data_IF_097446421642
#
_entry.id   IF_097446421642
#
_cell.length_a   1.000
_cell.length_b   1.000
_cell.length_c   1.000
_cell.angle_alpha   90.00
_cell.angle_beta   90.00
_cell.angle_gamma   90.00
#
_symmetry.space_group_name_H-M   'P 1'
#
loop_
_entity.id
_entity.type
_entity.pdbx_description
1 polymer ?
#
# COMPACT_ATOMS: atom_id res chain seq x y z
N UNK A 1 1.75 -68.45 -1.69
CA UNK A 1 1.08 -67.37 -2.43
C UNK A 1 0.27 -67.03 -1.57
N UNK A 2 0.26 -66.19 -0.49
CA UNK A 2 -0.87 -65.27 0.41
C UNK A 2 -1.06 -63.75 -0.02
N UNK A 3 -2.82 -64.36 -0.70
CA UNK A 3 -3.41 -63.20 -0.91
C UNK A 3 -3.67 -62.20 0.18
N UNK A 4 -2.98 -61.37 0.35
CA UNK A 4 -3.62 -59.96 1.39
C UNK A 4 -4.77 -59.53 0.55
N UNK A 5 -5.40 -59.36 1.51
CA UNK A 5 -7.07 -58.86 0.84
C UNK A 5 -6.90 -57.34 1.21
N UNK A 6 -7.13 -56.54 0.29
CA UNK A 6 -7.19 -55.34 0.15
C UNK A 6 -8.93 -54.81 0.52
N UNK A 7 -9.10 -54.68 1.81
CA UNK A 7 -10.37 -53.98 2.13
C UNK A 7 -10.44 -52.46 1.56
N UNK A 8 -11.58 -52.11 1.48
CA UNK A 8 -12.43 -50.79 0.41
C UNK A 8 -11.66 -49.66 1.11
N UNK A 9 -10.96 -48.52 0.77
CA UNK A 9 -10.41 -47.07 1.60
C UNK A 9 -11.48 -46.72 0.87
N UNK A 10 -12.91 -46.63 2.33
CA UNK A 10 -13.82 -45.66 2.26
C UNK A 10 -12.84 -44.36 2.08
N UNK A 11 -12.82 -43.59 0.59
CA UNK A 11 -12.28 -42.01 0.36
C UNK A 11 -13.11 -40.93 1.07
N UNK A 12 -12.70 -41.03 2.55
CA UNK A 12 -13.42 -39.75 3.46
C UNK A 12 -13.05 -38.35 2.41
N UNK A 13 -13.80 -37.88 1.94
CA UNK A 13 -13.80 -36.71 1.63
C UNK A 13 -13.07 -35.82 3.17
N UNK A 14 -11.55 -35.39 2.32
CA UNK A 14 -11.16 -35.23 2.97
C UNK A 14 -11.67 -33.13 3.27
N UNK A 15 -11.98 -32.72 4.87
CA UNK A 15 -13.26 -31.45 4.91
C UNK A 15 -11.68 -30.54 4.54
N UNK A 16 -12.50 -29.42 3.52
CA UNK A 16 -11.32 -28.78 2.89
C UNK A 16 -10.78 -28.06 4.25
N UNK A 17 -9.70 -27.16 3.93
CA UNK A 17 -8.88 -26.34 5.01
C UNK A 17 -10.06 -24.90 4.70
N UNK A 18 -10.00 -24.13 6.43
CA UNK A 18 -10.53 -22.56 5.84
C UNK A 18 -9.93 -21.71 6.46
N UNK A 19 -9.45 -21.18 5.10
CA UNK A 19 -8.63 -19.63 5.04
C UNK A 19 -9.15 -18.48 5.34
N UNK A 20 -9.03 -17.67 6.10
CA UNK A 20 -9.75 -16.23 6.14
C UNK A 20 -9.07 -15.28 5.71
N UNK A 21 -9.19 -14.61 4.78
CA UNK A 21 -8.44 -12.87 4.36
C UNK A 21 -9.28 -12.19 4.41
N UNK A 22 -8.23 -10.99 5.51
CA UNK A 22 -8.88 -9.78 6.27
C UNK A 22 -8.17 -8.54 5.63
N UNK A 23 -9.03 -8.11 4.64
CA UNK A 23 -8.96 -6.93 3.70
C UNK A 23 -8.56 -7.42 2.45
N UNK A 24 -9.38 -6.36 1.23
CA UNK A 24 -9.32 -6.64 -0.52
C UNK A 24 -8.12 -5.79 -1.21
N UNK A 25 -7.66 -4.99 -0.25
CA UNK A 25 -6.13 -4.40 -1.18
C UNK A 25 -5.49 -5.54 -1.54
N UNK A 26 -4.13 -4.82 -2.21
CA UNK A 26 -3.31 -5.55 -3.12
C UNK A 26 -2.68 -6.78 -2.27
N UNK A 27 -2.27 -6.72 -0.61
CA UNK A 27 -1.95 -8.15 0.18
C UNK A 27 -3.06 -9.03 0.19
N UNK A 28 -4.41 -8.90 0.71
CA UNK A 28 -5.16 -9.49 0.85
C UNK A 28 -5.50 -10.58 -1.19
N UNK A 29 -6.11 -9.56 -1.61
CA UNK A 29 -6.42 -10.00 -2.97
C UNK A 29 -5.60 -11.13 -3.73
N UNK A 30 -4.26 -10.78 -3.57
CA UNK A 30 -3.28 -11.75 -4.05
C UNK A 30 -3.15 -13.19 -3.04
N UNK A 31 -2.97 -12.63 -1.79
CA UNK A 31 -3.23 -13.41 -0.61
C UNK A 31 -4.37 -14.55 -1.43
N UNK A 32 -5.06 -14.60 -1.18
CA UNK A 32 -6.57 -15.22 -1.45
C UNK A 32 -6.66 -15.74 -3.28
N UNK A 33 -6.06 -15.28 -4.13
CA UNK A 33 -5.93 -15.51 -5.63
C UNK A 33 -4.89 -16.94 -5.36
N UNK A 34 -3.67 -16.66 -4.65
CA UNK A 34 -2.67 -17.58 -4.59
C UNK A 34 -2.68 -18.90 -3.85
N UNK A 35 -3.80 -18.47 -2.55
CA UNK A 35 -4.26 -19.57 -2.05
C UNK A 35 -5.26 -20.60 -2.95
N UNK A 36 -5.91 -19.67 -3.52
CA UNK A 36 -6.90 -20.73 -4.81
C UNK A 36 -6.23 -21.72 -5.63
N UNK A 37 -4.91 -20.83 -6.04
CA UNK A 37 -4.46 -21.64 -6.94
C UNK A 37 -3.58 -22.31 -6.38
N UNK A 38 -2.58 -22.36 -5.19
CA UNK A 38 -2.17 -23.37 -4.45
C UNK A 38 -3.14 -25.08 -4.16
N UNK A 39 -3.40 -24.82 -3.96
CA UNK A 39 -4.91 -26.77 -3.68
C UNK A 39 -5.90 -26.27 -3.57
N UNK A 40 -6.77 -27.49 -4.12
CA UNK A 40 -7.92 -27.71 -4.32
C UNK A 40 -9.21 -27.89 -3.14
N UNK A 41 -8.38 -28.06 -1.88
CA UNK A 41 -8.36 -28.72 -0.59
C UNK A 41 -8.89 -27.18 0.21
N UNK A 42 -8.80 -26.17 0.04
CA UNK A 42 -8.69 -24.91 0.83
C UNK A 42 -9.93 -24.25 0.24
N UNK A 43 -10.61 -23.51 1.30
CA UNK A 43 -12.09 -23.18 1.33
C UNK A 43 -11.38 -22.09 1.80
N UNK A 44 -11.98 -20.43 0.69
CA UNK A 44 -10.89 -19.13 0.92
C UNK A 44 -12.23 -18.43 1.10
N UNK A 45 -12.30 -17.54 2.15
CA UNK A 45 -13.38 -15.99 2.57
C UNK A 45 -12.81 -15.19 2.45
N UNK A 46 -12.77 -14.16 1.71
CA UNK A 46 -11.82 -12.94 1.42
C UNK A 46 -12.97 -11.98 2.31
N UNK A 47 -12.94 -11.06 3.69
CA UNK A 47 -13.73 -10.01 3.96
C UNK A 47 -13.45 -8.67 3.78
N UNK A 48 -14.15 -7.90 3.23
CA UNK A 48 -13.51 -6.36 2.32
C UNK A 48 -14.76 -5.67 2.76
N UNK A 49 -14.66 -4.85 3.05
CA UNK A 49 -16.14 -3.42 3.64
C UNK A 49 -16.27 -2.87 2.21
N UNK A 50 -15.37 -2.92 1.73
CA UNK A 50 -15.91 -1.92 0.15
C UNK A 50 -15.65 -3.13 -1.36
N UNK A 51 -16.84 -2.55 -1.79
CA UNK A 51 -17.30 -3.37 -3.23
C UNK A 51 -16.54 -3.18 -4.00
N UNK A 52 -15.51 -1.85 -3.95
CA UNK A 52 -14.17 -2.14 -4.93
C UNK A 52 -12.82 -1.00 -4.46
N UNK A 53 -11.59 -1.88 -5.13
CA UNK A 53 -10.91 -1.20 -4.53
C UNK A 53 -10.23 0.03 -5.59
N UNK A 54 -9.45 1.05 -5.17
CA UNK A 54 -9.08 1.89 -5.83
C UNK A 54 -7.67 1.87 -5.43
N UNK A 55 -6.61 2.16 -6.35
CA UNK A 55 -5.43 2.09 -6.15
C UNK A 55 -4.87 3.12 -5.73
N UNK A 56 -3.74 3.34 -4.85
CA UNK A 56 -3.05 4.65 -4.57
C UNK A 56 -2.36 4.91 -5.35
N UNK A 57 -1.08 4.08 -5.72
CA UNK A 57 -0.34 3.71 -6.88
C UNK A 57 -1.14 4.12 -8.36
N UNK A 58 -0.38 4.81 -8.87
CA UNK A 58 -1.25 5.53 -10.12
C UNK A 58 -2.23 7.10 -9.62
N UNK A 59 -2.35 7.01 -8.47
CA UNK A 59 -3.79 8.11 -8.33
C UNK A 59 -3.07 9.51 -8.69
N UNK A 60 -1.29 9.93 -8.46
CA UNK A 60 -0.97 10.87 -8.50
C UNK A 60 -1.40 11.32 -10.59
N UNK A 61 -1.10 10.21 -10.82
CA UNK A 61 -1.48 10.66 -12.88
C UNK A 61 -2.76 10.64 -12.50
N UNK A 62 -4.12 10.71 -11.62
CA UNK A 62 -5.37 11.36 -12.04
C UNK A 62 -5.14 12.49 -11.57
N UNK A 63 -4.73 12.98 -10.42
CA UNK A 63 -4.47 14.08 -10.11
C UNK A 63 -3.60 14.98 -10.51
N UNK A 64 -2.77 14.84 -11.84
CA UNK A 64 -2.39 15.64 -13.12
C UNK A 64 -3.16 15.46 -14.49
N UNK A 65 -4.43 14.52 -14.47
CA UNK A 65 -5.35 14.48 -15.28
C UNK A 65 -5.16 13.70 -16.52
N UNK A 66 -4.04 12.93 -15.87
CA UNK A 66 -3.72 11.58 -17.25
C UNK A 66 -4.52 10.28 -16.90
N UNK A 67 -4.91 10.34 -15.64
CA UNK A 67 -5.82 8.67 -15.97
C UNK A 67 -7.08 9.14 -15.07
N UNK A 68 -8.36 8.23 -15.39
CA UNK A 68 -9.48 8.47 -14.90
C UNK A 68 -9.73 7.60 -13.44
N UNK A 69 -10.27 7.91 -12.52
CA UNK A 69 -10.28 7.24 -11.20
C UNK A 69 -11.00 5.88 -11.86
N UNK A 70 -12.00 5.77 -12.80
CA UNK A 70 -12.13 4.51 -13.30
C UNK A 70 -11.11 3.38 -13.34
N UNK A 71 -10.12 3.79 -14.34
CA UNK A 71 -9.15 3.08 -14.68
C UNK A 71 -8.39 2.43 -13.61
N UNK A 72 -7.86 3.09 -12.48
CA UNK A 72 -8.12 2.67 -11.07
C UNK A 72 -8.81 2.04 -9.91
N UNK A 73 -10.11 1.51 -10.12
CA UNK A 73 -10.87 0.95 -9.57
C UNK A 73 -11.18 -0.33 -9.77
N UNK A 74 -11.35 -1.69 -9.00
CA UNK A 74 -11.04 -2.90 -9.37
C UNK A 74 -12.38 -3.38 -8.50
N UNK A 75 -13.18 -3.84 -8.96
CA UNK A 75 -13.96 -5.36 -8.58
C UNK A 75 -13.61 -6.55 -8.01
N UNK A 76 -14.00 -7.44 -7.00
CA UNK A 76 -13.76 -8.60 -6.53
C UNK A 76 -14.30 -10.06 -7.63
N UNK A 77 -15.57 -9.39 -8.34
CA UNK A 77 -16.28 -10.59 -8.63
C UNK A 77 -15.35 -11.24 -10.12
N UNK A 78 -13.87 -11.53 -10.56
CA UNK A 78 -13.16 -12.02 -10.73
C UNK A 78 -12.69 -12.60 -9.59
N UNK A 79 -12.52 -12.75 -8.68
CA UNK A 79 -11.79 -13.25 -7.75
C UNK A 79 -12.80 -14.29 -7.40
N UNK A 80 -13.48 -13.72 -7.21
CA UNK A 80 -15.49 -14.97 -6.96
C UNK A 80 -15.63 -16.22 -8.00
N UNK A 81 -15.63 -15.65 -9.26
CA UNK A 81 -15.94 -16.18 -9.87
C UNK A 81 -15.12 -17.28 -10.46
N UNK A 82 -13.97 -16.89 -10.96
CA UNK A 82 -12.87 -17.25 -11.22
C UNK A 82 -12.00 -18.25 -10.70
N UNK A 83 -11.85 -17.76 -9.30
CA UNK A 83 -10.65 -18.60 -8.39
C UNK A 83 -11.92 -19.11 -7.08
N UNK A 84 -13.31 -19.25 -7.12
CA UNK A 84 -13.87 -19.48 -6.24
C UNK A 84 -13.86 -18.98 -4.71
N UNK A 85 -13.56 -17.71 -4.49
CA UNK A 85 -13.44 -17.07 -3.58
C UNK A 85 -14.62 -16.54 -3.10
N UNK A 86 -15.28 -17.02 -1.98
CA UNK A 86 -16.31 -16.43 -1.38
C UNK A 86 -16.04 -14.60 -0.77
N UNK A 87 -16.26 -14.08 -1.08
CA UNK A 87 -16.31 -12.37 -0.94
C UNK A 87 -17.63 -11.76 -0.40
N UNK A 88 -16.84 -11.56 0.96
CA UNK A 88 -18.21 -11.03 2.04
C UNK A 88 -18.11 -9.67 2.12
N UNK A 89 -18.89 -8.90 1.93
CA UNK A 89 -19.10 -7.29 1.90
C UNK A 89 -19.53 -6.86 3.65
N UNK A 90 -18.63 -6.82 4.34
CA UNK A 90 -18.13 -6.63 5.77
C UNK A 90 -16.80 -6.25 6.77
N UNK A 91 -16.33 -5.48 7.54
CA UNK A 91 -15.69 -5.52 8.48
C UNK A 91 -15.72 -6.00 9.34
N UNK A 92 -14.55 -6.53 9.62
CA UNK A 92 -13.53 -7.68 10.72
C UNK A 92 -13.98 -6.99 11.91
N UNK A 93 -14.59 -6.96 12.99
CA UNK A 93 -14.54 -6.64 14.13
C UNK A 93 -13.38 -7.61 15.55
N UNK A 94 -13.29 -8.86 14.94
CA UNK A 94 -12.08 -9.30 16.04
C UNK A 94 -11.70 -11.12 15.55
N UNK A 95 -10.49 -11.30 15.85
CA UNK A 95 -9.90 -12.30 15.29
C UNK A 95 -10.25 -12.87 16.67
N UNK A 96 -10.45 -14.04 16.98
CA UNK A 96 -10.37 -14.83 18.29
C UNK A 96 -9.17 -15.91 18.03
N UNK A 97 -7.90 -16.15 18.41
CA UNK A 97 -7.16 -17.04 18.25
C UNK A 97 -6.95 -18.92 18.96
N UNK A 98 -7.66 -18.68 20.19
CA UNK A 98 -8.41 -19.43 20.84
C UNK A 98 -9.60 -20.83 20.31
N UNK A 99 -10.59 -19.73 19.70
CA UNK A 99 -11.80 -20.33 19.48
C UNK A 99 -11.66 -20.60 17.77
N UNK A 100 -10.37 -20.09 17.69
CA UNK A 100 -10.39 -19.84 15.70
C UNK A 100 -11.44 -19.70 15.23
N UNK A 101 -11.86 -18.14 15.53
CA UNK A 101 -12.78 -18.23 14.82
C UNK A 101 -12.34 -15.84 14.28
N UNK A 102 -13.11 -15.70 13.18
CA UNK A 102 -12.94 -14.17 12.78
C UNK A 102 -14.20 -13.78 12.71
N UNK A 103 -14.55 -12.94 14.33
CA UNK A 103 -15.95 -12.02 14.37
C UNK A 103 -16.21 -11.08 13.21
N UNK A 104 -17.28 -10.47 12.81
CA UNK A 104 -18.38 -10.03 11.53
C UNK A 104 -18.42 -8.69 12.25
N UNK A 105 -18.46 -7.66 12.06
CA UNK A 105 -18.83 -6.45 12.32
C UNK A 105 -20.49 -6.73 12.53
N UNK A 106 -21.50 -7.14 11.30
CA UNK A 106 -22.75 -7.91 11.39
C UNK A 106 -22.76 -8.98 12.20
N UNK A 107 -21.97 -9.75 12.78
CA UNK A 107 -22.45 -10.27 14.00
C UNK A 107 -21.81 -11.80 13.73
N UNK A 108 -22.00 -12.35 12.31
CA UNK A 108 -21.44 -13.69 12.32
C UNK A 108 -19.92 -14.55 12.40
N UNK A 109 -19.65 -15.36 12.77
CA UNK A 109 -18.38 -15.98 13.09
C UNK A 109 -18.14 -16.94 11.92
N UNK A 110 -16.93 -16.80 11.31
CA UNK A 110 -16.41 -17.53 10.45
C UNK A 110 -14.86 -18.25 10.95
N UNK A 111 -15.38 -19.55 11.16
CA UNK A 111 -14.31 -20.64 11.33
C UNK A 111 -13.22 -20.61 10.75
N UNK A 112 -12.03 -20.67 10.92
CA UNK A 112 -10.66 -20.80 10.09
C UNK A 112 -9.88 -21.74 11.04
N UNK A 113 -8.70 -22.07 9.95
CA UNK A 113 -7.35 -22.89 10.49
C UNK A 113 -6.09 -21.89 10.15
N UNK A 114 -6.19 -21.10 9.12
CA UNK A 114 -5.55 -19.88 9.42
C UNK A 114 -6.23 -18.51 9.09
N UNK A 115 -5.16 -17.55 9.26
CA UNK A 115 -5.75 -16.27 8.56
C UNK A 115 -4.78 -15.07 8.42
N UNK A 116 -4.96 -14.67 7.08
CA UNK A 116 -4.17 -13.74 6.61
C UNK A 116 -4.78 -12.47 6.75
N UNK A 117 -3.95 -11.56 7.37
CA UNK A 117 -4.43 -9.88 7.87
C UNK A 117 -3.67 -8.96 6.95
N UNK A 118 -4.46 -8.49 5.94
CA UNK A 118 -3.51 -6.93 5.04
C UNK A 118 -4.85 -5.85 4.91
N UNK A 119 -4.78 -5.10 6.06
CA UNK A 119 -5.58 -3.81 6.50
C UNK A 119 -4.88 -2.55 5.99
N UNK A 120 -3.61 -2.81 5.66
CA UNK A 120 -2.60 -1.49 4.95
C UNK A 120 -2.43 -1.12 6.74
N UNK A 121 -2.71 0.46 6.07
CA UNK A 121 -2.63 1.61 7.15
C UNK A 121 -3.90 1.81 7.50
N UNK A 122 -3.08 2.33 8.71
CA UNK A 122 -4.17 3.58 9.78
C UNK A 122 -3.55 4.46 10.05
N UNK A 123 -4.15 5.57 10.35
CA UNK A 123 -3.63 7.59 10.00
C UNK A 123 -3.36 7.30 12.21
N UNK A 124 -2.07 7.67 12.08
CA UNK A 124 -1.99 8.25 13.71
C UNK A 124 -2.64 10.26 13.76
N UNK A 125 -3.84 10.00 13.95
CA UNK A 125 -4.59 11.19 14.15
C UNK A 125 -3.90 11.88 15.53
N UNK A 126 -3.43 11.28 16.61
CA UNK A 126 -2.90 11.95 17.47
C UNK A 126 -1.31 12.50 17.55
N UNK A 127 -0.46 12.13 16.48
CA UNK A 127 0.61 12.56 16.51
C UNK A 127 0.74 13.67 15.62
N UNK A 128 -0.09 14.48 15.01
CA UNK A 128 -0.29 16.03 14.17
C UNK A 128 -1.26 16.69 14.88
N UNK A 129 -1.29 17.76 15.46
CA UNK A 129 -2.17 18.18 16.33
C UNK A 129 -2.76 19.30 15.19
N UNK A 130 -4.16 19.01 15.85
CA UNK A 130 -5.33 20.32 14.98
C UNK A 130 -5.68 19.31 13.69
N UNK A 131 -5.07 18.06 13.42
CA UNK A 131 -5.56 17.43 12.00
C UNK A 131 -5.88 15.95 12.62
N UNK A 132 -7.20 15.99 12.79
CA UNK A 132 -7.88 14.45 13.29
C UNK A 132 -9.04 13.92 11.82
N UNK A 133 -9.55 12.72 12.51
CA UNK A 133 -10.28 12.43 10.77
C UNK A 133 -10.83 12.86 10.56
N UNK A 134 -11.81 14.23 11.00
CA UNK A 134 -12.65 15.03 10.31
C UNK A 134 -12.00 16.24 9.42
N UNK A 135 -11.01 16.60 9.90
CA UNK A 135 -10.31 17.51 8.75
C UNK A 135 -9.46 17.10 8.09
N UNK A 136 -9.64 15.52 7.46
CA UNK A 136 -9.72 14.73 6.38
C UNK A 136 -10.53 15.64 5.30
N UNK A 137 -12.02 15.81 5.93
CA UNK A 137 -12.87 16.39 4.48
C UNK A 137 -13.11 17.72 3.93
N UNK A 138 -11.66 18.37 4.87
CA UNK A 138 -11.53 19.60 4.72
C UNK A 138 -10.21 19.75 3.87
N UNK A 139 -9.17 19.23 4.50
CA UNK A 139 -7.59 19.06 4.13
C UNK A 139 -7.37 17.62 3.91
N UNK A 140 -7.85 17.27 2.06
CA UNK A 140 -7.06 15.97 2.48
C UNK A 140 -5.70 15.44 2.31
N UNK A 141 -5.84 13.85 3.14
CA UNK A 141 -4.35 13.47 3.01
C UNK A 141 -4.15 12.76 1.47
N UNK A 142 -5.47 12.02 0.81
CA UNK A 142 -5.41 11.42 -0.33
C UNK A 142 -4.22 10.16 -0.20
N UNK A 143 -4.14 9.57 1.01
CA UNK A 143 -3.33 8.65 0.80
C UNK A 143 -3.72 6.90 1.32
N UNK A 144 -5.33 6.98 1.14
CA UNK A 144 -6.43 5.86 0.68
C UNK A 144 -6.78 6.61 -0.56
N UNK A 145 -6.65 5.88 -1.56
CA UNK A 145 -7.74 6.50 -2.80
C UNK A 145 -9.11 6.96 -2.54
N UNK A 146 -9.66 7.08 -4.11
CA UNK A 146 -10.85 6.83 -4.33
C UNK A 146 -11.47 8.27 -3.52
N UNK A 147 -12.46 8.52 -2.31
CA UNK A 147 -12.83 9.64 -1.95
C UNK A 147 -11.79 11.06 -1.88
N UNK A 148 -11.22 10.76 -1.24
CA UNK A 148 -9.82 11.48 -0.94
C UNK A 148 -9.16 12.09 -2.11
N UNK A 149 -8.38 11.35 -2.96
CA UNK A 149 -8.09 11.52 -3.91
C UNK A 149 -9.24 12.59 -4.71
N UNK A 150 -10.28 12.50 -4.85
CA UNK A 150 -11.08 13.14 -6.03
C UNK A 150 -11.25 14.60 -5.28
N UNK A 151 -11.61 14.91 -3.89
CA UNK A 151 -11.48 15.85 -3.02
C UNK A 151 -9.92 16.25 -3.32
N UNK A 152 -9.13 16.15 -3.12
CA UNK A 152 -7.65 16.62 -3.62
C UNK A 152 -7.74 17.25 -5.18
N UNK A 153 -8.15 16.73 -5.97
CA UNK A 153 -8.52 17.19 -7.23
C UNK A 153 -9.47 18.05 -7.26
N UNK A 154 -10.25 18.16 -7.42
CA UNK A 154 -11.70 19.34 -7.19
C UNK A 154 -11.24 20.60 -6.22
N UNK A 155 -10.34 20.14 -5.37
CA UNK A 155 -9.39 21.60 -4.26
C UNK A 155 -8.83 22.29 -5.66
N UNK A 156 -7.74 21.23 -6.07
CA UNK A 156 -6.22 21.50 -7.14
C UNK A 156 -7.28 22.33 -8.75
N UNK A 157 -7.97 21.91 -9.22
CA UNK A 157 -9.18 22.19 -10.22
C UNK A 157 -9.87 23.90 -9.60
N UNK A 158 -10.39 23.90 -8.00
CA UNK A 158 -10.94 25.20 -7.83
C UNK A 158 -10.10 26.63 -7.49
N UNK A 159 -8.86 25.84 -7.15
CA UNK A 159 -7.62 26.58 -6.79
C UNK A 159 -7.80 28.02 -7.88
N UNK A 160 -7.64 28.99 -7.33
CA UNK A 160 -6.84 30.01 -8.22
C UNK A 160 -5.69 29.96 -8.57
N UNK A 161 -5.38 30.27 -10.05
CA UNK A 161 -4.25 30.57 -10.41
C UNK A 161 -3.22 31.49 -9.65
N UNK A 162 -1.92 31.23 -9.13
CA UNK A 162 -1.44 32.41 -8.69
C UNK A 162 -1.11 31.77 -6.83
N UNK A 163 -2.33 30.30 -6.92
CA UNK A 163 -2.37 29.55 -5.33
C UNK A 163 -1.13 29.21 -4.98
N UNK A 164 -0.90 28.86 -3.58
CA UNK A 164 0.06 27.71 -3.20
C UNK A 164 -0.44 26.43 -2.34
N UNK A 165 -0.45 25.66 -3.40
CA UNK A 165 -0.48 24.15 -2.74
C UNK A 165 0.47 23.86 -1.69
N UNK A 166 0.39 23.63 -0.54
CA UNK A 166 0.87 22.80 0.63
C UNK A 166 0.93 21.59 0.75
N UNK A 167 2.08 20.88 0.63
CA UNK A 167 2.04 19.43 0.91
C UNK A 167 2.79 18.97 2.08
N UNK A 168 2.26 19.01 3.19
CA UNK A 168 3.02 17.93 4.33
C UNK A 168 3.44 16.44 4.30
N UNK A 169 4.74 16.49 4.48
CA UNK A 169 5.12 14.91 4.28
C UNK A 169 5.26 14.36 5.47
N UNK A 170 5.05 13.03 5.99
CA UNK A 170 4.84 12.34 7.36
C UNK A 170 6.73 11.95 7.81
N UNK A 171 6.99 11.83 8.70
CA UNK A 171 8.22 10.66 9.01
C UNK A 171 8.10 9.24 8.56
N UNK A 172 9.21 8.97 8.91
CA UNK A 172 9.72 7.20 8.21
C UNK A 172 9.06 6.53 9.69
N UNK A 173 8.74 5.06 9.77
CA UNK A 173 7.88 4.43 8.29
C UNK A 173 6.86 4.75 8.17
N UNK A 174 6.69 5.53 6.31
CA UNK A 174 4.95 5.50 5.55
C UNK A 174 5.11 4.56 4.38
N UNK A 175 3.49 4.69 3.95
CA UNK A 175 3.52 3.77 2.86
C UNK A 175 3.69 4.76 1.52
N UNK A 176 4.88 3.76 0.50
CA UNK A 176 5.55 4.55 -0.79
C UNK A 176 6.25 5.76 -0.44
N UNK A 177 7.69 5.55 0.09
CA UNK A 177 7.96 6.84 0.45
C UNK A 177 8.40 7.92 -0.51
N UNK A 178 8.53 7.78 -2.07
CA UNK A 178 8.96 8.17 -3.26
C UNK A 178 7.90 9.40 -3.68
N UNK A 179 6.42 8.44 -2.83
CA UNK A 179 4.85 9.11 -3.61
C UNK A 179 4.64 10.91 -3.17
N UNK A 180 5.24 11.52 -2.15
CA UNK A 180 4.61 12.36 -1.89
C UNK A 180 5.57 13.64 -2.78
N UNK A 181 6.47 13.49 -3.15
CA UNK A 181 7.35 14.29 -4.31
C UNK A 181 7.25 13.78 -5.48
N UNK A 182 6.17 12.66 -6.09
CA UNK A 182 5.93 12.51 -7.17
C UNK A 182 4.68 12.85 -7.64
N UNK A 183 4.02 13.71 -6.13
CA UNK A 183 2.71 13.87 -6.17
C UNK A 183 3.12 15.46 -6.28
N UNK A 184 3.90 16.00 -6.17
CA UNK A 184 4.89 17.24 -6.46
C UNK A 184 4.68 17.29 -7.53
N UNK A 185 5.43 16.32 -8.18
CA UNK A 185 6.23 17.04 -10.04
C UNK A 185 4.65 16.49 -10.13
N UNK A 186 4.01 15.65 -10.42
CA UNK A 186 2.77 15.54 -11.29
C UNK A 186 1.44 16.68 -10.75
N UNK A 187 1.20 17.39 -9.70
CA UNK A 187 0.95 18.24 -9.49
C UNK A 187 1.24 19.99 -10.08
N UNK A 188 2.83 19.78 -9.69
CA UNK A 188 3.38 21.07 -10.85
C UNK A 188 3.33 20.63 -12.32
N UNK A 189 3.45 19.71 -12.95
CA UNK A 189 2.70 19.29 -14.23
C UNK A 189 1.69 20.10 -14.79
N UNK A 190 0.51 19.51 -13.70
CA UNK A 190 -0.68 20.34 -13.68
C UNK A 190 -0.92 21.90 -13.73
N UNK A 191 -0.10 22.13 -12.74
CA UNK A 191 -0.42 23.66 -12.93
C UNK A 191 0.60 24.37 -13.82
N UNK A 192 1.81 23.66 -14.67
CA UNK A 192 2.51 24.31 -15.68
C UNK A 192 1.74 24.81 -16.74
N UNK A 193 0.60 23.57 -17.03
CA UNK A 193 -0.21 23.63 -17.96
C UNK A 193 -1.40 24.52 -17.67
N UNK A 194 -2.10 24.71 -16.38
CA UNK A 194 -3.23 25.45 -15.99
C UNK A 194 -3.25 26.74 -15.20
N UNK A 195 -2.13 26.40 -14.59
CA UNK A 195 -1.98 27.56 -13.27
C UNK A 195 -0.50 27.60 -13.67
N UNK A 196 -0.03 28.20 -13.90
CA UNK A 196 1.42 28.38 -14.08
C UNK A 196 1.95 29.76 -13.10
N UNK A 197 1.08 30.34 -12.18
CA UNK A 197 1.71 31.06 -11.17
C UNK A 197 1.28 30.51 -9.86
N UNK A 198 0.82 29.32 -9.97
CA UNK A 198 0.72 28.51 -8.80
C UNK A 198 2.04 28.61 -8.26
N UNK A 199 2.53 27.84 -6.87
CA UNK A 199 3.89 27.13 -6.57
C UNK A 199 3.14 26.04 -5.67
N UNK A 200 4.15 25.27 -5.40
CA UNK A 200 4.35 23.90 -4.53
C UNK A 200 5.36 24.34 -3.54
N UNK A 201 5.06 24.31 -1.97
CA UNK A 201 5.71 23.86 -1.07
C UNK A 201 5.72 22.46 -0.45
N UNK A 202 6.56 21.63 -0.19
CA UNK A 202 6.80 20.46 0.19
C UNK A 202 7.17 21.12 1.93
N UNK A 203 6.34 20.74 3.13
CA UNK A 203 6.87 20.98 4.33
C UNK A 203 7.25 19.22 5.05
N UNK A 204 8.78 19.30 4.94
CA UNK A 204 8.61 17.69 5.01
C UNK A 204 9.09 17.79 6.74
N UNK A 205 8.72 16.71 7.35
CA UNK A 205 9.13 16.14 8.73
C UNK A 205 10.96 15.53 8.79
N UNK A 206 11.46 15.21 8.14
CA UNK A 206 12.96 14.69 7.09
C UNK A 206 13.77 15.72 6.77
N UNK A 207 14.81 15.52 6.66
CA UNK A 207 16.09 16.30 6.16
C UNK A 207 16.25 15.82 4.66
N UNK A 208 16.35 14.55 4.58
CA UNK A 208 16.48 14.01 3.36
C UNK A 208 15.20 12.64 3.14
N UNK A 209 14.91 12.52 1.35
CA UNK A 209 14.42 11.46 1.59
C UNK A 209 14.59 10.99 -0.11
N UNK A 210 13.78 9.36 -0.03
CA UNK A 210 13.74 8.69 -1.21
C UNK A 210 13.73 9.35 -2.68
N UNK A 211 15.32 8.81 -3.66
CA UNK A 211 15.35 9.33 -4.41
C UNK A 211 15.59 11.13 -4.85
N UNK A 212 15.73 11.74 -3.45
CA UNK A 212 15.81 13.00 -3.47
C UNK A 212 16.89 13.78 -5.18
N UNK A 213 18.33 13.12 -5.09
CA UNK A 213 19.08 13.83 -6.65
C UNK A 213 17.95 13.61 -7.76
N UNK A 214 17.31 12.62 -7.93
CA UNK A 214 16.65 12.19 -9.03
C UNK A 214 15.29 13.62 -9.44
N UNK A 215 14.61 13.77 -8.26
CA UNK A 215 13.89 14.70 -7.98
C UNK A 215 14.22 16.16 -8.41
N UNK A 216 15.13 16.58 -7.64
CA UNK A 216 16.01 17.77 -7.67
C UNK A 216 15.80 18.06 -9.19
N UNK A 217 17.11 17.26 -9.70
CA UNK A 217 17.01 17.64 -10.70
C UNK A 217 15.96 17.63 -11.84
N UNK A 218 14.75 16.26 -11.61
CA UNK A 218 13.47 16.52 -12.55
C UNK A 218 13.12 18.03 -12.37
N UNK A 219 12.74 18.54 -11.28
CA UNK A 219 12.56 19.99 -10.85
C UNK A 219 12.93 21.11 -11.18
N UNK A 220 14.45 21.06 -11.51
CA UNK A 220 14.93 22.25 -11.86
C UNK A 220 14.54 22.03 -13.92
N UNK A 221 14.79 20.91 -14.29
CA UNK A 221 14.75 20.76 -15.62
C UNK A 221 13.00 20.79 -16.11
N UNK A 222 12.03 20.39 -15.18
CA UNK A 222 10.67 20.85 -15.53
C UNK A 222 9.99 21.82 -15.40
N UNK A 223 10.20 22.16 -14.02
CA UNK A 223 9.54 22.50 -13.23
C UNK A 223 10.13 23.90 -11.96
N UNK A 224 11.50 24.90 -13.07
CA UNK A 224 12.12 25.42 -11.99
C UNK A 224 11.26 26.94 -11.47
N UNK A 225 11.42 27.18 -10.50
CA UNK A 225 11.29 27.76 -9.53
C UNK A 225 9.57 27.56 -8.57
N UNK A 226 9.01 26.34 -9.63
CA UNK A 226 7.67 26.27 -9.10
C UNK A 226 7.79 25.55 -7.85
N UNK A 227 8.38 24.03 -7.54
CA UNK A 227 8.83 23.23 -6.10
C UNK A 227 9.63 23.87 -4.93
N UNK A 228 9.12 24.43 -3.93
CA UNK A 228 10.10 24.57 -2.99
C UNK A 228 10.36 23.13 -1.87
N UNK A 229 11.50 22.91 -1.78
CA UNK A 229 11.24 21.67 -0.62
C UNK A 229 11.81 22.40 0.74
N UNK A 230 11.20 21.96 2.21
CA UNK A 230 11.81 22.74 3.11
C UNK A 230 11.94 21.21 4.19
N UNK A 231 13.03 21.02 4.36
CA UNK A 231 13.44 20.01 5.48
C UNK A 231 13.03 20.31 6.91
N UNK A 232 12.72 19.63 7.56
CA UNK A 232 12.51 19.87 9.01
C UNK A 232 13.71 20.63 10.10
N UNK A 233 15.30 20.53 9.30
CA UNK A 233 16.05 21.44 9.67
C UNK A 233 16.01 22.70 9.54
N UNK A 234 14.88 22.80 8.81
CA UNK A 234 14.50 24.65 8.29
C UNK A 234 13.43 24.86 9.17
N UNK A 235 12.31 24.07 9.34
CA UNK A 235 11.19 24.75 10.53
C UNK A 235 11.06 24.19 11.26
N UNK A 236 11.90 23.34 11.85
CA UNK A 236 12.06 23.12 13.03
C UNK A 236 10.49 21.72 13.65
N UNK A 237 10.25 21.45 12.64
CA UNK A 237 9.33 20.42 12.31
C UNK A 237 7.84 21.06 12.35
N UNK A 238 6.88 19.96 12.06
CA UNK A 238 5.45 20.61 11.58
C UNK A 238 4.95 20.45 13.08
N UNK A 239 4.29 21.67 13.91
CA UNK A 239 3.55 21.70 15.45
C UNK A 239 1.98 21.50 15.31
N UNK A 240 1.56 22.34 14.21
CA UNK A 240 -0.09 22.26 14.16
C UNK A 240 -0.56 22.29 12.69
N UNK A 241 -1.62 21.68 12.21
CA UNK A 241 -2.24 22.25 11.26
C UNK A 241 -3.54 22.72 11.63
N UNK A 242 -3.64 24.44 11.34
CA UNK A 242 -5.35 24.90 11.26
C UNK A 242 -6.08 24.85 9.81
N UNK A 243 -6.72 23.86 10.12
CA UNK A 243 -8.07 23.35 9.25
C UNK A 243 -8.69 24.71 8.90
N UNK A 244 -8.89 25.57 9.59
CA UNK A 244 -10.13 26.82 9.35
C UNK A 244 -9.13 27.78 8.31
N UNK A 245 -8.07 28.14 8.85
CA UNK A 245 -7.27 28.99 8.08
C UNK A 245 -6.72 27.90 7.11
N UNK A 246 -6.91 27.06 7.16
CA UNK A 246 -6.04 26.38 5.83
C UNK A 246 -3.96 26.46 6.02
N UNK A 247 -3.68 26.63 7.06
CA UNK A 247 -2.06 26.83 7.70
C UNK A 247 -1.68 25.83 8.03
N UNK A 248 0.04 25.50 7.75
CA UNK A 248 0.88 24.91 8.66
C UNK A 248 1.50 25.18 9.47
N UNK A 249 1.43 25.16 10.83
CA UNK A 249 2.11 25.70 11.50
C UNK A 249 3.79 25.13 11.74
N UNK A 250 4.86 25.88 11.87
CA UNK A 250 6.07 24.83 12.13
C UNK A 250 6.69 25.94 13.61
N UNK A 251 7.79 25.28 14.01
CA UNK A 251 8.74 26.29 14.47
C UNK A 251 9.15 27.20 14.30
N UNK A 252 9.73 27.56 12.80
CA UNK A 252 10.27 28.98 13.21
C UNK A 252 8.74 29.80 12.04
N UNK A 253 7.65 29.20 11.70
CA UNK A 253 6.67 30.09 10.55
C UNK A 253 5.33 29.68 10.73
N UNK A 254 4.69 30.49 9.96
CA UNK A 254 3.58 29.49 9.68
C UNK A 254 2.92 29.68 7.86
N UNK A 255 2.61 28.72 7.62
CA UNK A 255 2.36 28.89 5.73
C UNK A 255 0.76 28.46 5.80
N UNK A 256 0.35 29.56 4.98
CA UNK A 256 -0.64 29.36 3.92
C UNK A 256 -0.81 28.84 3.18
N UNK A 257 -2.15 28.53 2.97
CA UNK A 257 -1.98 27.14 1.40
C UNK A 257 -4.01 27.59 1.06
N UNK A 258 -3.39 28.23 -0.30
CA UNK A 258 -5.09 27.75 -0.57
C UNK A 258 -5.45 26.28 -1.37
N UNK A 259 -4.45 25.37 -1.39
CA UNK A 259 -4.84 23.62 -1.49
C UNK A 259 -3.67 23.59 -0.52
N UNK A 260 -4.27 22.69 0.71
CA UNK A 260 -3.25 22.29 1.66
C UNK A 260 -4.07 20.44 1.83
N UNK A 261 -2.92 19.49 1.36
CA UNK A 261 -2.59 18.18 1.62
C UNK A 261 -1.46 17.82 2.76
N UNK A 262 -1.81 17.05 3.44
CA UNK A 262 -1.76 16.61 4.85
C UNK A 262 -1.65 15.42 4.79
N UNK A 263 -0.48 14.78 4.76
CA UNK A 263 0.03 13.12 5.09
C UNK A 263 0.49 12.77 6.33
N UNK A 264 -0.56 12.18 7.21
CA UNK A 264 -0.27 12.31 9.04
C UNK A 264 0.72 11.19 9.28
N UNK A 265 1.27 11.02 10.19
CA UNK A 265 1.94 9.85 10.44
C UNK A 265 1.13 8.52 10.36
N UNK A 266 1.88 7.31 10.22
CA UNK A 266 1.25 6.13 9.73
C UNK A 266 1.57 4.69 10.88
N UNK A 267 0.58 3.92 10.84
CA UNK A 267 0.47 2.43 11.71
C UNK A 267 0.33 1.68 10.81
N UNK A 268 0.14 0.60 11.23
CA UNK A 268 -0.84 -0.64 11.22
C UNK A 268 -2.06 -0.40 11.02
N UNK A 269 -3.00 -1.03 10.46
CA UNK A 269 -4.23 -0.64 10.47
C UNK A 269 -5.25 -1.10 11.49
N UNK A 270 -5.83 -0.07 11.97
CA UNK A 270 -6.28 -0.21 13.92
C UNK A 270 -6.91 -1.62 14.50
N UNK A 271 -7.74 -2.16 13.93
CA UNK A 271 -7.56 -3.42 14.14
C UNK A 271 -6.40 -3.98 14.52
N UNK A 272 -5.68 -4.30 14.03
CA UNK A 272 -3.88 -5.35 14.40
C UNK A 272 -3.70 -5.17 15.98
N UNK A 273 -3.94 -3.51 16.37
CA UNK A 273 -3.08 -3.69 17.79
C UNK A 273 -4.53 -3.68 18.69
N UNK A 274 -5.67 -3.88 18.56
CA UNK A 274 -7.09 -4.46 18.86
C UNK A 274 -7.09 -5.87 19.30
N UNK A 275 -6.16 -6.53 18.42
CA UNK A 275 -6.22 -7.77 18.21
C UNK A 275 -4.50 -8.83 18.44
N UNK A 276 -3.83 -7.72 18.65
CA UNK A 276 -2.66 -7.72 19.83
C UNK A 276 -1.65 -8.90 18.28
N UNK A 277 -1.83 -8.02 17.14
CA UNK A 277 -0.87 -8.05 16.32
C UNK A 277 -0.01 -7.56 15.99
N UNK A 278 0.08 -6.12 16.43
CA UNK A 278 1.24 -4.70 16.27
C UNK A 278 1.67 -4.95 17.82
N UNK A 279 3.01 -4.37 17.74
CA UNK A 279 3.75 -4.18 18.80
C UNK A 279 3.51 -3.22 19.30
N UNK A 280 4.40 -2.69 20.18
CA UNK A 280 4.59 -0.69 20.50
C UNK A 280 4.77 -0.07 19.60
N UNK A 281 5.49 -0.56 18.41
CA UNK A 281 5.90 0.00 17.30
C UNK A 281 4.57 0.44 16.42
N UNK A 282 3.70 -0.11 16.33
CA UNK A 282 2.42 0.28 15.95
C UNK A 282 2.06 -0.53 14.56
N UNK A 283 3.21 -1.18 14.43
CA UNK A 283 3.39 -2.19 13.32
C UNK A 283 3.53 -3.99 13.57
N UNK A 284 3.41 -5.00 12.57
CA UNK A 284 3.26 -6.22 13.15
C UNK A 284 4.61 -6.70 12.77
N UNK A 285 4.96 -7.57 14.15
CA UNK A 285 5.91 -8.00 13.66
C UNK A 285 5.55 -9.46 13.51
N UNK A 286 6.43 -10.34 12.04
CA UNK A 286 6.48 -11.04 11.10
C UNK A 286 6.96 -11.95 11.48
N UNK A 287 7.11 -13.31 11.00
CA UNK A 287 8.62 -14.40 10.99
C UNK A 287 8.66 -13.75 9.04
N UNK A 288 9.97 -13.71 9.02
CA UNK A 288 10.26 -13.57 7.95
C UNK A 288 10.16 -14.43 6.58
N UNK A 289 9.64 -16.10 7.07
CA UNK A 289 9.84 -16.88 5.98
C UNK A 289 7.81 -17.04 5.41
N UNK A 290 7.15 -16.95 6.64
CA UNK A 290 5.73 -17.06 6.68
C UNK A 290 5.09 -16.15 6.16
N UNK A 291 5.41 -15.10 7.14
CA UNK A 291 4.61 -13.89 7.28
C UNK A 291 3.85 -14.39 8.51
N UNK A 292 3.81 -15.12 9.26
CA UNK A 292 3.18 -15.55 10.69
C UNK A 292 3.31 -14.70 11.13
N UNK A 293 2.09 -13.99 12.48
CA UNK A 293 2.54 -12.96 13.54
C UNK A 293 3.30 -13.57 14.50
N UNK A 294 4.45 -13.08 14.99
CA UNK A 294 5.24 -13.31 16.15
C UNK A 294 4.84 -13.09 17.75
N UNK A 295 3.41 -12.58 17.75
CA UNK A 295 2.55 -12.00 18.62
C UNK A 295 1.09 -13.52 18.71
N UNK A 296 0.50 -13.90 17.54
CA UNK A 296 -0.66 -14.82 17.04
C UNK A 296 -0.40 -15.78 16.11
N UNK A 297 0.04 -17.17 16.83
CA UNK A 297 -0.19 -18.48 15.87
C UNK A 297 -0.68 -18.47 15.48
N UNK A 298 -0.61 -19.04 14.04
CA UNK A 298 -2.14 -19.52 13.36
C UNK A 298 -2.85 -18.18 12.32
N UNK A 299 -2.12 -16.70 12.60
CA UNK A 299 -2.64 -15.63 11.84
C UNK A 299 -1.16 -15.06 11.42
N UNK A 300 -1.63 -14.73 9.89
CA UNK A 300 -0.61 -14.03 9.35
C UNK A 300 -0.67 -12.73 8.95
N UNK A 301 0.53 -11.78 8.79
CA UNK A 301 -0.02 -10.59 8.49
C UNK A 301 1.24 -10.09 7.43
N UNK A 302 0.37 -9.54 6.18
CA UNK A 302 1.12 -9.06 4.72
C UNK A 302 0.80 -7.31 4.41
N UNK A 303 1.24 -6.87 3.88
CA UNK A 303 1.65 -5.51 3.38
C UNK A 303 2.28 -4.32 4.35
N UNK A 304 1.22 -3.49 4.04
CA UNK A 304 1.77 -2.27 5.15
C UNK A 304 1.72 -2.22 6.68
N UNK A 305 1.02 -3.70 6.84
CA UNK A 305 0.47 -3.39 8.22
C UNK A 305 1.82 -4.28 8.68
N UNK A 306 2.66 -4.85 8.42
CA UNK A 306 4.37 -5.35 8.19
C UNK A 306 5.36 -4.86 8.89
N UNK A 307 5.98 -5.64 10.33
CA UNK A 307 7.46 -4.66 10.30
C UNK A 307 8.09 -6.17 9.84
N UNK A 308 8.72 -6.05 8.55
CA UNK A 308 9.50 -7.08 7.77
C UNK A 308 10.94 -6.62 7.36
N UNK A 309 11.80 -6.03 7.70
CA UNK A 309 13.03 -5.66 8.40
C UNK A 309 12.95 -4.33 6.98
N UNK A 310 14.51 -4.70 6.30
CA UNK A 310 14.69 -3.79 4.85
C UNK A 310 13.27 -3.70 4.40
N UNK A 311 12.22 -4.45 3.89
CA UNK A 311 11.36 -4.49 2.88
C UNK A 311 10.46 -2.55 2.73
N UNK A 312 10.54 -1.52 1.84
CA UNK A 312 9.48 -0.71 2.14
C UNK A 312 7.92 -1.05 1.76
N UNK A 313 7.67 0.13 2.33
CA UNK A 313 5.78 -0.06 2.79
C UNK A 313 5.17 0.09 1.29
N UNK A 314 4.92 -0.92 0.56
CA UNK A 314 4.90 -0.37 -0.82
C UNK A 314 3.47 -1.67 -1.34
N UNK A 315 3.01 -1.48 -2.43
CA UNK A 315 2.02 -2.30 -3.13
C UNK A 315 2.70 -3.93 -3.92
N UNK A 316 4.03 -3.35 -4.79
CA UNK A 316 4.75 -4.71 -4.82
C UNK A 316 5.46 -5.29 -3.70
N UNK A 317 5.37 -4.89 -2.83
CA UNK A 317 5.68 -5.41 -1.38
C UNK A 317 5.14 -6.77 -1.09
N UNK A 318 3.48 -5.18 -1.19
CA UNK A 318 2.71 -6.49 -0.32
C UNK A 318 1.84 -7.50 -1.36
N UNK A 319 2.15 -7.24 -2.43
CA UNK A 319 1.71 -8.89 -3.60
C UNK A 319 3.33 -9.76 -3.29
N UNK A 320 4.50 -9.21 -3.25
CA UNK A 320 5.45 -10.48 -3.23
C UNK A 320 5.20 -10.92 -1.45
N UNK A 321 5.14 -10.56 -0.98
CA UNK A 321 4.64 -10.69 0.82
C UNK A 321 3.31 -11.99 0.82
N UNK A 322 2.35 -11.45 0.11
CA UNK A 322 0.91 -12.08 0.00
C UNK A 322 1.73 -13.69 -0.16
N UNK A 323 2.22 -13.62 -1.40
CA UNK A 323 2.74 -14.95 -2.19
C UNK A 323 3.46 -15.69 -1.81
N UNK A 324 4.37 -14.88 -1.02
CA UNK A 324 5.50 -16.19 -0.04
C UNK A 324 4.53 -16.78 1.19
N UNK A 325 3.10 -16.01 1.40
CA UNK A 325 2.56 -16.17 2.53
C UNK A 325 1.30 -17.35 2.49
N UNK A 326 0.99 -16.90 1.13
CA UNK A 326 -0.03 -18.23 0.37
C UNK A 326 0.52 -19.52 0.50
N UNK A 327 2.35 -19.17 -0.27
CA UNK A 327 2.80 -20.75 0.03
C UNK A 327 3.09 -21.14 1.02
N UNK A 328 3.26 -20.39 2.04
CA UNK A 328 3.95 -21.05 3.68
C UNK A 328 2.77 -21.86 3.75
N UNK A 329 1.09 -20.86 4.11
CA UNK A 329 0.05 -21.89 4.22
C UNK A 329 -0.06 -23.22 3.90
N UNK A 330 -0.40 -22.65 2.37
CA UNK A 330 -0.53 -24.41 1.34
C UNK A 330 0.22 -25.35 2.18
N UNK A 331 1.60 -24.80 2.56
CA UNK A 331 3.00 -25.70 2.39
C UNK A 331 2.25 -26.64 4.19
N UNK A 332 2.28 -25.61 4.88
CA UNK A 332 2.10 -25.93 6.27
C UNK A 332 0.26 -26.64 6.25
N UNK A 333 -0.25 -26.53 5.49
CA UNK A 333 -1.85 -27.62 5.68
C UNK A 333 -1.56 -28.82 4.80
N UNK A 334 -0.62 -29.17 3.52
CA UNK A 334 -0.23 -30.31 2.86
C UNK A 334 0.79 -31.04 3.68
N UNK A 335 1.29 -30.70 5.00
CA UNK A 335 2.49 -30.75 5.50
C UNK A 335 3.83 -31.32 4.87
N UNK A 336 4.39 -30.29 4.03
CA UNK A 336 5.93 -29.88 3.07
C UNK A 336 6.39 -29.39 3.83
N UNK A 337 7.53 -29.15 3.40
CA UNK A 337 8.65 -28.83 3.65
C UNK A 337 8.31 -27.05 3.59
N UNK A 338 9.13 -26.24 4.15
CA UNK A 338 8.74 -24.87 4.28
C UNK A 338 9.86 -24.01 3.13
N UNK A 339 9.87 -23.61 2.41
CA UNK A 339 11.01 -23.09 1.32
C UNK A 339 11.00 -21.90 1.51
N UNK A 340 12.33 -20.96 2.15
CA UNK A 340 12.59 -19.52 1.98
C UNK A 340 12.19 -19.06 0.98
N UNK A 341 11.03 -17.80 0.98
CA UNK A 341 10.96 -17.44 -0.33
C UNK A 341 12.16 -16.38 -0.23
N UNK A 342 12.18 -15.96 -2.27
CA UNK A 342 12.29 -14.99 -2.54
C UNK A 342 11.71 -13.70 -3.02
N UNK A 343 11.96 -12.64 -2.66
CA UNK A 343 10.87 -11.47 -2.13
C UNK A 343 11.26 -10.55 -2.93
N UNK A 344 10.77 -9.39 -3.65
CA UNK A 344 11.15 -8.39 -4.39
C UNK A 344 10.51 -7.33 -4.46
N UNK A 345 10.40 -6.07 -5.02
CA UNK A 345 9.91 -4.74 -4.93
C UNK A 345 10.75 -4.22 -6.16
N UNK A 346 9.23 -3.99 -7.12
CA UNK A 346 9.74 -2.88 -8.09
C UNK A 346 8.78 -1.60 -8.58
N UNK A 347 9.26 -0.45 -7.83
CA UNK A 347 8.48 0.80 -8.02
C UNK A 347 8.84 1.18 -9.30
N UNK A 348 8.09 2.65 -10.02
CA UNK A 348 7.79 3.36 -10.90
C UNK A 348 7.98 4.00 -10.05
N UNK A 349 8.03 5.74 -10.55
CA UNK A 349 7.84 7.00 -10.05
C UNK A 349 7.92 8.23 -11.00
N UNK A 350 7.16 8.59 -11.14
CA UNK A 350 7.09 9.80 -12.36
C UNK A 350 7.33 11.68 -11.84
N UNK A 351 8.42 11.87 -12.78
CA UNK A 351 8.69 12.80 -12.86
C UNK A 351 8.23 13.95 -13.69
N UNK A 352 7.49 13.39 -14.42
CA UNK A 352 6.46 13.79 -15.04
C UNK A 352 5.83 13.21 -16.07
N UNK A 353 5.04 13.89 -16.95
CA UNK A 353 4.15 12.25 -17.93
C UNK A 353 5.00 11.38 -18.73
N UNK A 354 6.18 11.84 -18.99
CA UNK A 354 6.88 11.07 -20.21
C UNK A 354 8.40 10.98 -19.23
N UNK A 355 8.55 11.00 -17.98
CA UNK A 355 9.88 11.02 -17.48
C UNK A 355 9.40 10.63 -16.34
N UNK A 356 10.05 9.24 -16.33
CA UNK A 356 10.09 8.18 -14.80
C UNK A 356 11.24 7.30 -14.77
N UNK A 357 11.31 7.30 -13.18
CA UNK A 357 12.53 6.48 -12.43
C UNK A 357 12.03 5.22 -12.63
N UNK A 358 12.55 4.25 -11.94
CA UNK A 358 12.63 2.99 -11.81
C UNK A 358 13.06 2.76 -10.18
N UNK A 359 12.99 2.13 -9.16
CA UNK A 359 13.70 0.81 -8.61
C UNK A 359 13.53 -0.47 -8.87
N UNK A 360 14.43 -1.87 -8.62
CA UNK A 360 13.90 -3.09 -8.38
C UNK A 360 15.02 -3.48 -6.85
N UNK A 361 14.29 -4.12 -6.11
CA UNK A 361 15.12 -4.82 -5.09
C UNK A 361 14.25 -5.60 -4.76
N UNK A 362 15.74 -6.60 -4.35
CA UNK A 362 15.46 -8.13 -4.12
C UNK A 362 15.91 -7.97 -2.63
N UNK A 363 15.02 -9.02 -2.02
CA UNK A 363 15.35 -9.34 -0.52
C UNK A 363 15.47 -10.83 -0.09
N UNK A 364 15.86 -11.59 0.85
CA UNK A 364 15.95 -12.22 1.52
C UNK A 364 15.84 -12.65 2.73
N UNK A 365 15.04 -13.68 3.80
CA UNK A 365 15.10 -13.85 4.96
C UNK A 365 16.84 -14.18 5.65
N UNK A 366 17.14 -13.50 6.34
CA UNK A 366 18.43 -13.26 7.02
C UNK A 366 18.64 -13.41 8.55
N UNK A 367 19.07 -14.25 9.25
CA UNK A 367 18.78 -14.10 10.97
C UNK A 367 17.52 -13.60 11.45
N UNK A 368 16.92 -14.26 11.24
CA UNK A 368 15.16 -13.66 11.84
C UNK A 368 14.61 -12.51 11.48
N UNK A 369 15.32 -11.83 10.12
CA UNK A 369 14.51 -10.39 9.77
C UNK A 369 14.85 -10.58 8.23
N UNK A 370 14.02 -9.51 7.44
CA UNK A 370 14.39 -9.73 5.85
C UNK A 370 15.20 -8.76 5.65
N UNK A 371 16.25 -8.81 4.63
CA UNK A 371 17.43 -8.19 4.25
C UNK A 371 17.12 -8.15 2.36
N UNK A 372 17.64 -6.81 2.42
CA UNK A 372 18.45 -6.20 0.51
C UNK A 372 19.26 -7.50 0.41
N UNK A 373 19.16 -8.08 -0.67
CA UNK A 373 20.14 -8.64 -1.26
C UNK A 373 20.73 -8.03 -2.58
N UNK A 374 20.10 -7.39 -3.36
CA UNK A 374 20.45 -6.99 -4.40
C UNK A 374 19.27 -5.19 -5.02
N UNK A 375 19.84 -4.24 -5.33
CA UNK A 375 19.17 -2.96 -4.85
C UNK A 375 19.75 -2.57 -6.70
N UNK A 376 18.83 -2.00 -7.62
CA UNK A 376 19.07 -1.37 -8.77
C UNK A 376 18.35 0.14 -8.34
N UNK A 377 18.60 1.31 -8.72
CA UNK A 377 18.02 2.75 -8.74
C UNK A 377 18.60 3.30 -10.31
N UNK A 378 17.49 3.86 -10.82
CA UNK A 378 17.60 4.57 -11.69
C UNK A 378 17.97 5.82 -11.44
N UNK A 379 19.46 6.42 -12.50
CA UNK A 379 20.34 7.11 -11.79
C UNK A 379 20.06 8.84 -12.97
N UNK A 380 20.88 9.86 -12.10
CA UNK A 380 20.42 11.15 -12.91
C UNK A 380 20.66 11.39 -14.01
N UNK A 381 21.84 10.66 -14.60
CA UNK A 381 22.42 10.97 -16.11
C UNK A 381 22.02 9.88 -16.60
N UNK A 382 20.51 9.48 -16.85
CA UNK A 382 19.83 8.65 -17.90
C UNK A 382 19.57 9.68 -18.65
N UNK A 383 19.37 9.01 -20.17
CA UNK A 383 18.94 9.52 -21.29
C UNK A 383 17.43 10.26 -21.16
N UNK A 384 17.12 10.60 -21.81
CA UNK A 384 15.91 11.35 -22.32
C UNK A 384 14.74 10.15 -22.90
N UNK A 385 15.06 9.15 -23.51
CA UNK A 385 14.93 8.17 -24.49
C UNK A 385 14.62 7.41 -23.17
N UNK A 386 15.85 6.69 -22.40
CA UNK A 386 15.59 5.61 -20.97
C UNK A 386 14.33 6.25 -20.02
N UNK A 387 14.26 7.64 -19.65
CA UNK A 387 13.13 7.94 -18.93
C UNK A 387 12.04 7.69 -19.87
N UNK A 388 12.14 8.08 -20.72
CA UNK A 388 10.18 7.57 -21.79
C UNK A 388 10.12 6.40 -21.64
N UNK A 389 10.96 5.68 -21.90
CA UNK A 389 10.62 4.22 -21.64
C UNK A 389 10.38 3.50 -20.69
N UNK A 390 11.16 3.97 -19.69
CA UNK A 390 10.57 3.80 -18.08
C UNK A 390 9.09 4.45 -17.64
N UNK A 391 8.67 4.92 -18.32
CA UNK A 391 7.16 5.62 -18.16
C UNK A 391 6.06 4.75 -18.83
N UNK A 392 6.61 4.37 -20.17
CA UNK A 392 5.80 2.95 -20.53
C UNK A 392 5.94 2.03 -19.83
N UNK A 393 6.93 1.72 -19.43
CA UNK A 393 7.11 0.42 -18.75
C UNK A 393 6.23 0.62 -17.37
N UNK A 394 6.32 1.63 -16.81
CA UNK A 394 5.32 2.06 -15.19
C UNK A 394 3.98 1.54 -15.80
N UNK A 395 3.43 1.82 -17.13
CA UNK A 395 2.06 1.91 -17.92
C UNK A 395 1.63 0.22 -17.64
N UNK A 396 2.62 -0.81 -18.32
CA UNK A 396 2.75 -2.12 -18.68
C UNK A 396 2.53 -2.49 -17.08
N UNK A 397 3.65 -2.49 -16.22
CA UNK A 397 3.70 -2.88 -14.98
C UNK A 397 2.34 -2.42 -14.32
N UNK A 398 1.61 -1.93 -14.36
CA UNK A 398 0.35 -1.57 -13.38
C UNK A 398 -0.55 -2.46 -14.35
N UNK A 399 -1.14 -2.34 -15.77
CA UNK A 399 -1.74 -3.71 -15.83
C UNK A 399 -1.51 -4.70 -16.04
N UNK A 400 -0.16 -5.25 -15.34
CA UNK A 400 0.30 -6.51 -15.25
C UNK A 400 -0.04 -6.93 -13.71
N UNK A 401 0.32 -5.83 -13.59
CA UNK A 401 0.26 -5.62 -11.79
C UNK A 401 -1.02 -6.23 -11.17
N UNK A 402 -1.80 -5.36 -11.47
CA UNK A 402 -3.66 -5.23 -10.97
C UNK A 402 -4.24 -6.75 -11.85
N UNK A 403 -4.17 -6.97 -13.08
CA UNK A 403 -4.03 -8.63 -13.25
C UNK A 403 -4.03 -9.75 -12.67
N UNK A 404 -2.62 -9.68 -12.17
CA UNK A 404 -2.00 -10.54 -11.48
C UNK A 404 -3.14 -10.64 -9.86
N UNK A 405 -2.88 -9.10 -8.92
CA UNK A 405 -3.80 -9.35 -7.79
C UNK A 405 -5.14 -9.35 -8.16
N UNK A 406 -5.83 -9.11 -9.01
CA UNK A 406 -7.53 -9.22 -9.01
C UNK A 406 -7.75 -10.70 -10.46
N UNK A 407 -7.08 -10.92 -10.57
CA UNK A 407 -7.20 -12.09 -11.27
C UNK A 407 -7.77 -12.33 -13.17
N UNK A 408 -7.76 -10.57 -13.35
CA UNK A 408 -8.34 -10.63 -15.04
C UNK A 408 -7.49 -11.73 -15.96
N UNK A 409 -8.26 -12.25 -16.75
CA UNK A 409 -7.63 -12.33 -18.39
C UNK A 409 -6.42 -11.75 -18.68
N UNK A 410 -5.62 -12.59 -19.12
CA UNK A 410 -4.64 -12.03 -20.69
C UNK A 410 -5.32 -12.10 -22.00
N UNK A 411 -5.61 -10.39 -22.39
CA UNK A 411 -5.99 -9.84 -23.56
C UNK A 411 -5.26 -10.92 -25.05
#
# INVERSE_FOLDING_TARGET
MTLAALGPRLAASEAKAKVVVVGGGIGGATAAKYLAASARTIEITLVEPNPNYTTCFFSNLYLAGLCSLESLTHGYKTLAQRYGINVIHDSVAAVDPVARTVGLKSGPKLPYDRVVVAPGIAFNYDALAGYDEAATQVIPHAWNAGPQTQLLRRQLESMEDGGVFVLVAPPNPFRCPPAPYERASLIAYYFKQYKPHSRILILDAKDSFNAQDLFLDAWERHYRGMIEWLPAQFTGGIKTIDVKERSVKTASETFKAAVANVIPPQMAGQFTQQNGLADKSGWCPVDPITFESKLQPGIHVVGDATSAGDMPKSAFVANSQAKACAFAIAEALAGSERVPPRLFNTCYTHLGPDDAVSNAVSFKPVAGTIKIVDNFVSQVQESAETRHRTAREAQSWYAAFVRDTFGYAAF
#
